data_IF_997787629041
#
_entry.id   IF_997787629041
#
_cell.length_a   1.000
_cell.length_b   1.000
_cell.length_c   1.000
_cell.angle_alpha   90.00
_cell.angle_beta   90.00
_cell.angle_gamma   90.00
#
_symmetry.space_group_name_H-M   'P 1'
#
loop_
_entity.id
_entity.type
_entity.pdbx_description
1 polymer ?
#
# COMPACT_ATOMS: atom_id res chain seq x y z
N UNK A 1 0.51 -34.38 6.44
CA UNK A 1 -0.86 -34.83 5.85
C UNK A 1 -0.57 -36.48 5.40
N UNK A 2 -0.56 -37.46 6.05
CA UNK A 2 -0.47 -38.48 5.33
C UNK A 2 -1.33 -38.59 3.68
N UNK A 3 -0.61 -40.01 2.77
CA UNK A 3 -0.98 -39.99 1.64
C UNK A 3 -2.68 -41.06 1.81
N UNK A 4 -2.25 -41.30 3.05
CA UNK A 4 -3.60 -42.12 3.15
C UNK A 4 -5.13 -41.39 3.88
N UNK A 5 -4.40 -40.28 4.34
CA UNK A 5 -5.89 -39.22 4.63
C UNK A 5 -6.54 -38.01 3.43
N UNK A 6 -5.34 -38.34 2.31
CA UNK A 6 -5.69 -37.43 1.38
C UNK A 6 -6.81 -38.54 0.17
N UNK A 7 -6.64 -39.95 0.25
CA UNK A 7 -6.93 -41.29 -0.15
C UNK A 7 -8.59 -41.34 0.31
N UNK A 8 -8.68 -40.90 1.49
CA UNK A 8 -9.70 -41.40 2.09
C UNK A 8 -11.12 -40.25 2.19
N UNK A 9 -10.30 -38.84 1.62
CA UNK A 9 -10.98 -37.68 1.80
C UNK A 9 -11.38 -38.23 -0.33
N UNK A 10 -10.89 -38.32 -0.93
CA UNK A 10 -11.13 -38.32 -2.11
C UNK A 10 -12.80 -39.97 -2.16
N UNK A 11 -12.62 -40.85 -1.31
CA UNK A 11 -13.64 -41.70 -1.49
C UNK A 11 -15.02 -41.62 -1.03
N UNK A 12 -15.44 -40.47 -0.72
CA UNK A 12 -16.37 -40.43 -0.19
C UNK A 12 -17.67 -39.84 -0.83
N UNK A 13 -16.84 -38.32 -1.08
CA UNK A 13 -17.93 -37.53 -2.04
C UNK A 13 -17.90 -38.66 -3.52
N UNK A 14 -17.35 -39.52 -4.05
CA UNK A 14 -17.67 -39.86 -5.11
C UNK A 14 -19.09 -40.80 -4.83
N UNK A 15 -18.66 -41.53 -3.71
CA UNK A 15 -20.15 -42.70 -3.23
C UNK A 15 -21.61 -41.56 -3.20
N UNK A 16 -21.57 -40.40 -2.43
CA UNK A 16 -22.28 -39.48 -2.36
C UNK A 16 -23.15 -38.72 -3.83
N UNK A 17 -21.86 -38.89 -4.80
CA UNK A 17 -22.23 -38.16 -6.05
C UNK A 17 -23.02 -39.37 -6.79
N UNK A 18 -22.56 -40.83 -6.70
CA UNK A 18 -22.95 -41.75 -8.00
C UNK A 18 -24.53 -42.08 -7.15
N UNK A 19 -24.54 -41.57 -5.62
CA UNK A 19 -25.96 -42.26 -5.51
C UNK A 19 -27.20 -41.44 -5.83
N UNK A 20 -27.04 -40.34 -6.61
CA UNK A 20 -28.07 -39.32 -7.33
C UNK A 20 -28.27 -40.32 -9.08
N UNK A 21 -29.48 -39.91 -9.54
CA UNK A 21 -29.52 -40.52 -10.68
C UNK A 21 -29.45 -39.38 -11.42
N UNK A 22 -29.76 -37.94 -10.96
CA UNK A 22 -30.22 -36.72 -12.41
C UNK A 22 -28.55 -36.20 -12.18
N UNK A 23 -27.88 -35.78 -13.49
CA UNK A 23 -26.64 -35.21 -13.75
C UNK A 23 -26.37 -34.08 -12.99
N UNK A 24 -27.93 -33.21 -13.08
CA UNK A 24 -27.62 -31.82 -12.69
C UNK A 24 -27.88 -31.63 -11.33
N UNK A 25 -28.48 -32.44 -10.83
CA UNK A 25 -28.32 -32.81 -9.14
C UNK A 25 -27.06 -33.33 -8.81
N UNK A 26 -26.35 -34.08 -9.52
CA UNK A 26 -24.75 -34.36 -9.19
C UNK A 26 -23.94 -33.30 -9.21
N UNK A 27 -24.24 -32.62 -10.14
CA UNK A 27 -23.52 -30.88 -10.55
C UNK A 27 -23.47 -29.66 -9.55
N UNK A 28 -24.46 -30.00 -8.90
CA UNK A 28 -25.11 -29.02 -7.98
C UNK A 28 -24.33 -29.08 -6.65
N UNK A 29 -24.14 -30.69 -6.10
CA UNK A 29 -23.91 -31.49 -4.85
C UNK A 29 -22.10 -31.44 -5.29
N UNK A 30 -22.01 -31.18 -6.18
CA UNK A 30 -20.55 -31.17 -6.26
C UNK A 30 -19.50 -29.74 -6.19
N UNK A 31 -20.20 -29.11 -6.84
CA UNK A 31 -20.23 -27.75 -7.00
C UNK A 31 -20.50 -26.67 -5.45
N UNK A 32 -21.82 -27.06 -4.79
CA UNK A 32 -21.81 -26.87 -3.46
C UNK A 32 -20.68 -27.03 -2.35
N UNK A 33 -20.13 -28.36 -2.80
CA UNK A 33 -19.13 -28.95 -1.44
C UNK A 33 -17.60 -28.18 -1.95
N UNK A 34 -17.47 -27.93 -3.63
CA UNK A 34 -16.66 -27.10 -3.86
C UNK A 34 -16.07 -25.60 -3.71
N UNK A 35 -17.26 -25.08 -3.09
CA UNK A 35 -17.15 -23.88 -2.71
C UNK A 35 -17.31 -24.07 -1.47
N UNK A 36 -17.91 -24.97 -0.11
CA UNK A 36 -17.48 -24.95 0.65
C UNK A 36 -16.02 -25.41 1.32
N UNK A 37 -15.40 -26.06 0.88
CA UNK A 37 -14.07 -26.41 0.67
C UNK A 37 -13.05 -25.18 0.38
N UNK A 38 -13.79 -24.55 -0.54
CA UNK A 38 -13.01 -23.03 -0.87
C UNK A 38 -13.11 -22.29 0.18
N UNK A 39 -14.53 -21.83 0.52
CA UNK A 39 -14.43 -21.06 1.39
C UNK A 39 -13.86 -21.73 2.52
N UNK A 40 -13.67 -22.84 3.39
CA UNK A 40 -13.10 -22.90 4.15
C UNK A 40 -11.39 -23.35 4.58
N UNK A 41 -10.90 -23.69 2.92
CA UNK A 41 -9.08 -23.46 2.61
C UNK A 41 -8.63 -22.65 2.35
N UNK A 42 -9.34 -21.54 1.83
CA UNK A 42 -8.68 -20.35 0.88
C UNK A 42 -9.37 -19.31 1.50
N UNK A 43 -8.17 -18.40 1.76
CA UNK A 43 -8.40 -17.33 2.70
C UNK A 43 -8.84 -16.27 1.44
N UNK A 44 -10.33 -16.01 1.75
CA UNK A 44 -10.66 -15.19 0.74
C UNK A 44 -10.61 -13.84 1.57
N UNK A 45 -10.40 -12.49 1.20
CA UNK A 45 -10.08 -11.57 1.16
C UNK A 45 -10.57 -10.29 0.59
N UNK A 46 -12.17 -9.61 0.74
CA UNK A 46 -13.13 -8.94 0.47
C UNK A 46 -12.30 -7.67 0.16
N UNK A 47 -11.53 -7.02 -0.35
CA UNK A 47 -10.98 -5.67 -0.98
C UNK A 47 -11.67 -4.82 -1.31
N UNK A 48 -12.64 -3.98 -0.20
CA UNK A 48 -13.24 -2.85 -0.56
C UNK A 48 -12.24 -1.65 -0.81
N UNK A 49 -12.41 -1.42 -2.62
CA UNK A 49 -11.32 -0.12 -2.57
C UNK A 49 -11.80 1.04 -2.44
N UNK A 50 -13.22 1.29 -2.00
CA UNK A 50 -13.38 2.60 -1.06
C UNK A 50 -12.50 2.58 -0.11
N UNK A 51 -12.52 1.29 1.21
CA UNK A 51 -12.04 1.62 2.30
C UNK A 51 -10.19 1.19 2.37
N UNK A 52 -9.41 1.47 0.94
CA UNK A 52 -8.26 1.36 1.28
C UNK A 52 -8.22 2.69 0.65
N UNK A 53 -9.19 3.27 -0.40
CA UNK A 53 -8.49 4.78 -0.25
C UNK A 53 -8.66 5.66 0.81
N UNK A 54 -10.04 5.29 1.55
CA UNK A 54 -10.14 6.33 2.92
C UNK A 54 -8.57 5.53 3.97
N UNK A 55 -8.50 4.46 4.13
CA UNK A 55 -6.96 4.08 4.96
C UNK A 55 -5.89 4.93 4.83
N UNK A 56 -5.57 5.12 3.24
CA UNK A 56 -4.58 5.93 3.10
C UNK A 56 -4.57 7.49 3.19
N UNK A 57 -5.64 8.15 2.98
CA UNK A 57 -6.24 9.38 3.47
C UNK A 57 -6.20 9.75 4.83
N UNK A 58 -6.45 8.71 5.79
CA UNK A 58 -6.76 9.25 7.05
C UNK A 58 -6.00 8.64 7.93
N UNK A 59 -4.44 8.54 7.92
CA UNK A 59 -3.03 9.00 8.32
C UNK A 59 -2.66 9.68 9.08
N UNK A 60 -3.26 11.06 8.44
CA UNK A 60 -3.19 12.52 8.66
C UNK A 60 -4.08 12.91 10.29
N UNK A 61 -3.50 13.64 11.34
CA UNK A 61 -4.29 14.14 11.97
C UNK A 61 -5.03 15.15 11.52
N UNK A 62 -6.46 15.11 11.75
CA UNK A 62 -7.49 16.53 11.39
C UNK A 62 -6.62 17.97 11.17
N UNK A 63 -6.03 18.26 12.69
CA UNK A 63 -5.18 19.81 12.66
C UNK A 63 -4.18 19.68 11.06
N UNK A 64 -3.55 18.88 11.22
CA UNK A 64 -2.20 18.90 10.40
C UNK A 64 -3.29 18.65 8.86
N UNK A 65 -4.24 18.45 8.20
CA UNK A 65 -5.31 18.24 7.25
C UNK A 65 -5.16 19.91 7.60
N UNK A 66 -6.25 20.41 8.11
CA UNK A 66 -6.53 21.74 8.01
C UNK A 66 -5.40 22.78 7.67
N UNK A 67 -3.97 22.62 8.66
CA UNK A 67 -3.27 23.25 8.51
C UNK A 67 -2.26 23.27 7.03
N UNK A 68 -2.20 21.98 6.33
CA UNK A 68 -1.66 21.94 4.76
C UNK A 68 -3.31 22.75 3.67
N UNK A 69 -4.39 22.60 4.28
CA UNK A 69 -5.29 23.54 3.15
C UNK A 69 -4.84 24.87 3.67
N UNK A 70 -5.44 25.38 4.78
CA UNK A 70 -5.14 26.93 5.19
C UNK A 70 -3.93 27.46 4.68
N UNK A 71 -2.30 26.79 4.34
CA UNK A 71 -1.04 26.91 3.94
C UNK A 71 -1.44 26.82 2.31
N UNK A 72 -2.16 25.91 1.91
CA UNK A 72 -2.46 25.97 0.35
C UNK A 72 -3.31 27.59 -0.30
N UNK A 73 -4.19 27.68 0.76
CA UNK A 73 -5.56 29.15 0.31
C UNK A 73 -4.41 30.28 0.66
N UNK A 74 -3.49 30.27 1.74
CA UNK A 74 -2.73 31.26 1.90
C UNK A 74 -1.81 32.01 0.27
N UNK A 75 -1.05 30.26 -0.04
CA UNK A 75 -0.75 30.46 -1.12
C UNK A 75 -1.29 31.34 -2.43
N UNK A 76 -2.43 30.59 -2.92
CA UNK A 76 -3.50 30.94 -3.67
C UNK A 76 -3.95 32.57 -3.26
N UNK A 77 -4.14 32.85 -2.25
CA UNK A 77 -4.87 34.10 -1.99
C UNK A 77 -3.32 35.15 -2.33
N UNK A 78 -1.99 35.01 -2.11
CA UNK A 78 -0.97 35.58 -2.52
C UNK A 78 -0.75 35.53 -3.73
N UNK A 79 -0.67 34.74 -4.39
CA UNK A 79 -0.48 34.54 -6.01
C UNK A 79 -1.64 35.80 -6.55
N UNK A 80 -2.87 35.27 -6.33
CA UNK A 80 -3.88 36.56 -6.87
C UNK A 80 -3.57 38.07 -6.48
N UNK A 81 -3.26 38.16 -5.19
CA UNK A 81 -3.02 39.72 -4.91
C UNK A 81 -1.74 40.21 -4.59
N UNK A 82 -0.56 39.42 -4.60
CA UNK A 82 0.67 40.00 -4.44
C UNK A 82 1.22 40.31 -3.39
N UNK A 83 0.04 40.36 -2.51
CA UNK A 83 -0.10 41.29 -1.38
C UNK A 83 0.91 40.52 -0.47
N UNK A 84 2.21 41.43 0.71
CA UNK A 84 3.09 40.91 1.25
C UNK A 84 2.78 40.40 2.38
N UNK A 85 0.93 41.03 3.13
CA UNK A 85 0.96 40.90 4.31
C UNK A 85 0.60 38.94 3.88
N UNK A 86 -0.42 38.45 2.83
CA UNK A 86 -0.63 37.56 2.90
C UNK A 86 0.29 36.28 2.44
N UNK A 87 1.56 37.11 1.79
CA UNK A 87 3.28 35.83 2.27
C UNK A 87 3.28 35.54 3.36
N UNK A 88 3.53 36.44 4.15
CA UNK A 88 3.86 36.75 6.11
C UNK A 88 2.80 35.41 6.37
N UNK A 89 1.56 35.76 6.16
CA UNK A 89 0.34 34.63 6.68
C UNK A 89 0.63 33.19 5.75
N UNK A 90 1.20 33.28 4.68
CA UNK A 90 1.95 32.08 4.22
C UNK A 90 2.65 31.31 5.14
N UNK A 91 3.65 32.01 4.82
CA UNK A 91 4.99 31.77 5.66
C UNK A 91 4.66 30.74 6.88
N UNK A 92 4.02 31.88 7.79
CA UNK A 92 3.21 31.24 9.62
C UNK A 92 2.89 30.04 8.87
N UNK A 93 1.67 29.73 8.82
CA UNK A 93 1.18 28.55 8.20
C UNK A 93 2.18 27.44 7.50
N UNK A 94 3.15 27.53 6.40
CA UNK A 94 4.08 26.63 6.00
C UNK A 94 5.39 26.28 7.47
N UNK A 95 4.98 27.34 7.99
CA UNK A 95 6.38 26.91 9.12
C UNK A 95 5.28 25.84 10.12
N UNK A 96 3.74 26.06 10.47
CA UNK A 96 3.14 25.37 11.10
C UNK A 96 3.30 23.84 10.43
N UNK A 97 3.07 23.61 8.77
CA UNK A 97 2.59 22.30 8.82
C UNK A 97 4.18 21.87 9.00
N UNK A 98 5.30 22.25 8.46
CA UNK A 98 6.81 22.06 8.39
C UNK A 98 6.64 21.44 10.14
N UNK A 99 5.80 22.01 11.35
CA UNK A 99 6.26 21.19 12.48
C UNK A 99 5.50 20.16 12.30
N UNK A 100 4.22 20.15 12.22
CA UNK A 100 3.53 18.97 12.51
C UNK A 100 3.82 17.81 11.56
N UNK A 101 4.37 17.89 10.67
CA UNK A 101 4.65 17.03 9.63
C UNK A 101 5.75 16.22 10.57
N UNK A 102 6.96 17.30 10.68
CA UNK A 102 8.16 16.40 12.09
C UNK A 102 7.63 15.73 13.13
N UNK A 103 6.91 16.45 13.94
CA UNK A 103 5.72 15.69 14.79
C UNK A 103 5.71 14.38 14.55
N UNK A 104 4.69 14.26 13.24
CA UNK A 104 3.67 13.17 12.65
C UNK A 104 5.25 11.94 12.68
N UNK A 105 5.99 12.02 11.84
CA UNK A 105 7.04 11.69 11.93
C UNK A 105 8.02 11.13 12.82
N UNK A 106 8.20 11.67 13.89
CA UNK A 106 8.82 11.21 15.02
C UNK A 106 7.65 10.98 15.68
N UNK A 107 6.83 10.91 15.78
CA UNK A 107 5.82 10.39 16.65
C UNK A 107 5.15 8.26 16.08
N UNK A 108 5.55 8.67 14.52
CA UNK A 108 5.47 7.11 13.78
C UNK A 108 6.65 6.34 14.29
N UNK A 109 8.10 7.10 14.21
CA UNK A 109 9.32 6.39 14.51
C UNK A 109 9.35 6.19 15.94
N UNK A 110 8.49 6.66 16.61
CA UNK A 110 8.88 6.57 18.26
C UNK A 110 7.49 4.87 18.50
N UNK A 111 6.32 5.12 17.80
CA UNK A 111 5.44 3.95 17.56
C UNK A 111 6.59 2.47 17.40
N UNK A 112 7.17 2.88 16.05
CA UNK A 112 7.80 1.42 15.28
C UNK A 112 8.85 1.18 16.23
N UNK A 113 9.29 2.03 16.87
CA UNK A 113 10.65 1.62 18.00
C UNK A 113 9.91 1.12 19.09
N UNK A 114 8.82 1.50 19.48
CA UNK A 114 8.43 0.82 20.99
C UNK A 114 7.32 -0.75 20.70
N UNK A 115 7.69 -1.00 19.16
CA UNK A 115 6.78 -2.23 18.55
C UNK A 115 8.14 -3.11 18.26
N UNK A 116 9.60 -2.45 17.82
CA UNK A 116 10.56 -2.97 16.90
C UNK A 116 10.84 -4.58 17.88
N UNK A 117 10.48 -5.13 18.82
CA UNK A 117 10.79 -6.03 19.80
C UNK A 117 9.87 -7.05 19.65
N UNK A 118 8.09 -6.72 19.81
CA UNK A 118 7.53 -7.83 19.63
C UNK A 118 6.46 -7.65 17.60
N UNK A 119 7.21 -6.97 17.21
CA UNK A 119 6.85 -6.91 15.54
C UNK A 119 7.67 -6.26 14.80
N UNK A 120 8.89 -7.21 14.87
CA UNK A 120 10.00 -6.76 14.30
C UNK A 120 9.37 -6.70 12.47
N UNK A 121 8.65 -6.85 11.76
CA UNK A 121 8.20 -6.71 10.54
C UNK A 121 7.86 -5.29 10.14
N UNK A 122 7.28 -4.81 11.42
CA UNK A 122 6.85 -3.23 11.33
C UNK A 122 8.07 -2.08 10.91
N UNK A 123 9.37 -2.47 11.56
CA UNK A 123 10.59 -2.20 12.13
C UNK A 123 11.40 -2.13 10.40
N UNK A 124 11.35 -3.21 10.36
CA UNK A 124 12.26 -3.47 8.91
C UNK A 124 11.84 -3.51 7.77
N UNK A 125 10.20 -3.55 7.37
CA UNK A 125 9.51 -2.19 6.73
C UNK A 125 9.94 -0.84 6.32
N UNK A 126 9.79 -0.35 7.94
CA UNK A 126 10.61 0.93 7.72
C UNK A 126 11.99 1.34 7.75
N UNK A 127 12.80 0.40 7.91
CA UNK A 127 14.39 0.81 7.80
C UNK A 127 14.52 0.18 5.93
N UNK A 128 13.56 -0.75 5.44
CA UNK A 128 13.88 -1.08 3.86
C UNK A 128 13.15 -0.13 3.18
N UNK A 129 12.36 0.89 3.62
CA UNK A 129 11.57 2.01 3.29
C UNK A 129 12.41 3.01 2.92
N UNK A 130 13.57 3.86 4.22
CA UNK A 130 14.50 4.13 4.24
C UNK A 130 16.06 3.81 3.32
N UNK A 131 16.43 2.71 3.44
CA UNK A 131 17.68 2.13 2.68
C UNK A 131 17.38 2.05 1.35
N UNK A 132 16.07 2.17 0.58
CA UNK A 132 16.06 2.19 -1.01
C UNK A 132 17.41 3.76 -1.66
N UNK A 133 18.53 2.62 -1.83
CA UNK A 133 19.16 3.69 -2.76
C UNK A 133 18.56 3.60 -4.42
N UNK A 134 18.87 5.00 -4.57
CA UNK A 134 18.30 5.07 -6.04
C UNK A 134 19.07 4.24 -7.54
N UNK A 135 18.69 2.96 -7.59
CA UNK A 135 18.91 2.34 -8.69
C UNK A 135 18.37 3.49 -9.97
N UNK A 136 19.19 4.23 -9.89
CA UNK A 136 19.12 4.96 -11.54
C UNK A 136 20.36 4.65 -12.03
N UNK A 137 20.53 3.67 -13.14
CA UNK A 137 21.49 3.55 -13.76
C UNK A 137 21.53 4.67 -14.47
N UNK A 138 23.16 5.05 -13.99
CA UNK A 138 23.59 6.16 -14.58
C UNK A 138 23.28 6.20 -16.06
N UNK A 139 23.52 7.24 -16.53
CA UNK A 139 23.72 7.11 -17.80
C UNK A 139 24.81 6.68 -18.49
N UNK A 140 25.13 6.01 -19.78
CA UNK A 140 26.54 5.23 -20.10
C UNK A 140 27.00 6.98 -20.97
N UNK A 141 27.99 7.63 -20.33
CA UNK A 141 28.90 9.11 -20.84
C UNK A 141 29.86 8.06 -22.06
N UNK A 142 29.82 8.85 -23.29
CA UNK A 142 30.76 8.00 -23.91
C UNK A 142 31.70 9.38 -24.25
N UNK A 143 32.97 9.26 -24.03
CA UNK A 143 34.15 10.26 -24.45
C UNK A 143 34.17 10.23 -25.92
N UNK A 144 33.52 11.32 -27.16
CA UNK A 144 34.19 11.66 -27.99
C UNK A 144 34.55 12.96 -28.09
N UNK A 145 35.65 13.10 -28.70
CA UNK A 145 36.64 14.39 -29.21
C UNK A 145 36.85 15.08 -28.08
N UNK A 146 36.76 14.44 -26.72
CA UNK A 146 36.98 15.21 -25.58
C UNK A 146 35.67 16.14 -24.83
N UNK A 147 34.57 15.69 -25.11
CA UNK A 147 33.35 15.97 -25.03
C UNK A 147 32.44 15.33 -24.29
N UNK A 148 32.11 14.95 -22.99
CA UNK A 148 31.18 14.39 -22.66
C UNK A 148 29.67 14.22 -23.19
N UNK A 149 29.45 12.66 -23.89
CA UNK A 149 27.78 12.93 -24.72
C UNK A 149 27.48 11.72 -24.04
N UNK A 150 26.32 11.73 -23.66
CA UNK A 150 25.27 10.69 -23.54
C UNK A 150 24.70 9.66 -24.41
N UNK A 151 25.47 8.52 -23.78
CA UNK A 151 25.00 7.31 -25.30
C UNK A 151 23.92 7.44 -26.01
N UNK A 152 22.82 7.78 -26.21
CA UNK A 152 21.68 7.50 -27.37
C UNK A 152 21.45 6.26 -27.68
N UNK A 153 21.01 5.08 -26.99
CA UNK A 153 20.94 3.75 -27.70
C UNK A 153 19.55 4.04 -28.92
N UNK A 154 19.98 4.09 -29.75
CA UNK A 154 19.42 3.85 -30.94
C UNK A 154 18.67 2.36 -30.80
N UNK A 155 17.44 2.86 -30.70
CA UNK A 155 15.95 1.85 -30.67
C UNK A 155 15.51 1.38 -32.16
#
# INVERSE_FOLDING_TARGET
MTKEGMKAFTQEWTKQIEAEECIETQWKLFRDKLKEAEEKHIPSKYINYFDLRKSKLNNLNKETREAIRKKHRCWQRYMETRDQEKFREHTKQRNKVKKLTRKIDKDNESSIAKEAKSNAKKFWKHVKSKLKTATTILDLVEEIDGEERIAISNK
#
